data_IF_524080595798
#
_entry.id   IF_524080595798
#
_cell.length_a   1.000
_cell.length_b   1.000
_cell.length_c   1.000
_cell.angle_alpha   90.00
_cell.angle_beta   90.00
_cell.angle_gamma   90.00
#
_symmetry.space_group_name_H-M   'P 1'
#
loop_
_entity.id
_entity.type
_entity.pdbx_description
1 polymer ?
#
# COMPACT_ATOMS: atom_id res chain seq x y z
N UNK A 1 6.53 -10.44 -7.13
CA UNK A 1 5.52 -10.13 -8.10
C UNK A 1 4.95 -11.86 -7.81
N UNK A 2 3.01 -10.99 -8.14
CA UNK A 2 2.00 -11.94 -8.50
C UNK A 2 1.38 -11.84 -9.40
N UNK A 3 0.80 -12.90 -9.86
CA UNK A 3 -0.09 -12.82 -10.92
C UNK A 3 -1.78 -13.75 -10.37
N UNK A 4 -2.52 -13.20 -10.56
CA UNK A 4 -4.13 -13.03 -9.76
C UNK A 4 -4.88 -13.05 -10.64
N UNK A 5 -6.04 -14.38 -10.65
CA UNK A 5 -7.29 -14.00 -11.57
C UNK A 5 -7.79 -13.00 -10.71
N UNK A 6 -8.99 -12.22 -11.92
CA UNK A 6 -9.78 -11.15 -11.63
C UNK A 6 -11.02 -11.90 -10.69
N UNK A 7 -11.73 -10.98 -9.92
CA UNK A 7 -12.59 -11.70 -8.86
C UNK A 7 -11.26 -12.03 -7.39
N UNK A 8 -10.24 -12.97 -7.57
CA UNK A 8 -9.33 -12.96 -6.58
C UNK A 8 -8.64 -12.16 -5.56
N UNK A 9 -7.97 -12.43 -4.58
CA UNK A 9 -7.35 -11.51 -3.40
C UNK A 9 -6.52 -12.05 -3.06
N UNK A 10 -5.29 -11.09 -2.52
CA UNK A 10 -3.73 -11.17 -2.03
C UNK A 10 -3.51 -10.00 -1.35
N UNK A 11 -2.75 -10.61 -0.46
CA UNK A 11 -2.28 -9.77 0.69
C UNK A 11 -0.89 -9.44 0.36
N UNK A 12 -0.04 -8.08 -0.13
CA UNK A 12 1.11 -7.50 -0.10
C UNK A 12 1.92 -7.24 1.26
N UNK A 13 2.92 -7.23 1.43
CA UNK A 13 3.61 -7.24 2.57
C UNK A 13 5.21 -6.22 2.30
N UNK A 14 5.14 -5.17 3.25
CA UNK A 14 6.35 -4.14 2.77
C UNK A 14 7.18 -4.13 4.13
N UNK A 15 8.10 -4.78 4.15
CA UNK A 15 9.07 -4.57 5.95
C UNK A 15 10.09 -3.45 5.26
N UNK A 16 10.19 -2.72 6.18
CA UNK A 16 10.93 -1.11 6.30
C UNK A 16 11.92 -1.46 7.37
N UNK A 17 13.11 -0.50 7.05
CA UNK A 17 14.55 -0.79 7.80
C UNK A 17 14.61 0.80 7.39
N UNK A 18 15.68 1.48 8.76
CA UNK A 18 16.04 2.88 8.34
C UNK A 18 15.62 3.85 9.47
N UNK A 19 14.62 3.56 10.15
CA UNK A 19 14.20 4.73 10.72
C UNK A 19 12.89 3.75 11.56
N UNK A 20 12.36 4.50 12.67
CA UNK A 20 11.54 4.12 13.68
C UNK A 20 10.49 3.89 13.06
N UNK A 21 9.52 2.74 12.44
CA UNK A 21 8.07 2.75 11.93
C UNK A 21 6.96 3.14 12.44
N UNK A 22 6.98 3.03 14.06
CA UNK A 22 6.13 3.12 14.92
C UNK A 22 5.65 4.65 14.68
N UNK A 23 6.63 5.20 14.61
CA UNK A 23 6.75 6.96 14.59
C UNK A 23 5.91 7.64 13.46
N UNK A 24 5.96 6.87 12.39
CA UNK A 24 5.22 7.76 11.00
C UNK A 24 3.93 6.60 10.67
N UNK A 25 3.69 7.65 9.93
CA UNK A 25 2.47 7.32 8.85
C UNK A 25 3.13 6.22 7.64
N UNK A 26 2.22 5.37 7.08
CA UNK A 26 2.91 4.63 6.27
C UNK A 26 1.51 4.45 4.86
N UNK A 27 1.81 4.89 3.44
CA UNK A 27 1.27 4.86 2.64
C UNK A 27 1.35 3.77 2.10
N UNK A 28 0.19 3.33 0.85
CA UNK A 28 0.29 2.57 -0.13
C UNK A 28 0.46 3.36 -1.65
N UNK A 29 1.08 3.49 -2.68
CA UNK A 29 0.98 3.87 -4.06
C UNK A 29 1.05 3.23 -4.87
N UNK A 30 0.76 3.25 -6.20
CA UNK A 30 0.65 2.27 -7.34
C UNK A 30 1.23 2.70 -8.64
N UNK A 31 1.94 2.54 -9.39
CA UNK A 31 1.63 2.65 -10.42
C UNK A 31 1.79 2.05 -11.96
N UNK A 32 0.49 2.55 -12.17
CA UNK A 32 0.06 1.07 -13.64
C UNK A 32 1.06 1.78 -14.57
N UNK A 33 1.15 0.41 -15.60
CA UNK A 33 1.93 0.78 -16.85
C UNK A 33 1.66 1.79 -17.70
N UNK A 34 2.59 2.84 -17.91
CA UNK A 34 2.73 4.17 -18.55
C UNK A 34 1.79 5.28 -17.84
N UNK A 35 1.24 4.81 -16.69
CA UNK A 35 0.60 6.02 -16.17
C UNK A 35 1.72 6.42 -14.88
N UNK A 36 1.05 8.11 -14.56
CA UNK A 36 1.77 8.61 -13.25
C UNK A 36 1.33 7.56 -12.08
N UNK A 37 1.70 7.76 -10.74
CA UNK A 37 1.80 7.27 -9.69
C UNK A 37 0.55 7.82 -8.57
N UNK A 38 -0.65 6.78 -8.67
CA UNK A 38 -1.75 6.87 -8.01
C UNK A 38 -1.66 6.70 -6.55
N UNK A 39 -1.70 7.56 -5.48
CA UNK A 39 -2.34 7.19 -4.01
C UNK A 39 -3.27 6.68 -3.22
N UNK A 40 -3.19 5.23 -3.18
CA UNK A 40 -4.39 4.11 -2.93
C UNK A 40 -4.75 4.30 -1.16
N UNK A 41 -3.60 5.16 -0.21
CA UNK A 41 -4.16 4.86 0.83
C UNK A 41 -3.25 5.20 2.10
N UNK A 42 -3.44 5.58 2.98
CA UNK A 42 -2.61 5.09 4.55
C UNK A 42 -2.72 4.86 5.93
N UNK A 43 -1.98 4.30 6.57
CA UNK A 43 -2.08 4.29 7.86
C UNK A 43 -1.47 4.94 9.09
N UNK A 44 -2.26 5.82 9.97
CA UNK A 44 -1.55 6.74 10.85
C UNK A 44 -0.82 5.77 11.85
N UNK A 45 -0.17 6.25 12.54
CA UNK A 45 0.56 5.77 13.46
C UNK A 45 -0.22 5.30 15.12
N UNK A 46 0.34 4.92 16.15
CA UNK A 46 -0.51 4.45 17.12
C UNK A 46 -0.63 5.88 17.80
N UNK A 47 -0.19 6.91 18.03
CA UNK A 47 -0.53 8.31 18.60
C UNK A 47 -1.32 8.50 17.82
N UNK A 48 -2.01 8.51 16.28
CA UNK A 48 -3.28 8.81 15.60
C UNK A 48 -4.43 7.91 15.53
N UNK A 49 -4.18 6.43 16.76
CA UNK A 49 -5.17 5.81 16.59
C UNK A 49 -5.31 4.67 15.65
N UNK A 50 -4.16 4.30 15.12
CA UNK A 50 -4.18 3.60 13.48
C UNK A 50 -5.41 4.14 13.12
N UNK A 51 -5.75 5.16 12.23
CA UNK A 51 -6.98 5.36 11.69
C UNK A 51 -6.55 5.13 10.08
N UNK A 52 -7.30 4.96 9.19
CA UNK A 52 -7.23 4.84 7.77
C UNK A 52 -7.65 5.54 7.00
N UNK A 53 -7.06 5.96 5.78
CA UNK A 53 -7.61 7.05 4.25
C UNK A 53 -7.66 6.45 3.53
N UNK A 54 -8.29 6.13 2.25
CA UNK A 54 -8.20 5.13 1.38
C UNK A 54 -9.00 6.42 0.39
N UNK A 55 -8.08 6.45 -1.07
CA UNK A 55 -8.32 6.73 -2.70
C UNK A 55 -9.88 6.12 -3.01
N UNK A 56 -10.49 6.89 -3.39
CA UNK A 56 -11.78 6.74 -4.30
C UNK A 56 -11.55 4.97 -5.19
N UNK A 57 -10.29 4.94 -5.53
CA UNK A 57 -10.34 3.87 -6.59
C UNK A 57 -10.48 2.20 -5.83
N UNK A 58 -10.16 1.87 -4.94
CA UNK A 58 -9.80 1.32 -3.67
C UNK A 58 -10.74 1.17 -2.42
N UNK A 59 -11.34 2.26 -2.40
CA UNK A 59 -12.11 2.36 -1.22
C UNK A 59 -12.97 1.20 -1.15
N UNK A 60 -13.09 0.26 -0.11
CA UNK A 60 -13.89 -0.97 0.33
C UNK A 60 -13.96 -2.10 -0.68
N UNK A 61 -12.66 -2.15 -0.82
CA UNK A 61 -12.10 -3.50 -1.81
C UNK A 61 -10.56 -3.60 -0.90
N UNK A 62 -9.83 -2.50 -0.32
CA UNK A 62 -8.32 -2.68 -0.43
C UNK A 62 -8.71 -2.34 1.48
N UNK A 63 -8.00 -2.82 2.16
CA UNK A 63 -7.55 -2.45 3.55
C UNK A 63 -5.96 -2.39 4.11
N UNK A 64 -5.27 -1.87 4.51
CA UNK A 64 -4.39 -1.18 5.15
C UNK A 64 -4.40 -1.69 6.53
N UNK A 65 -3.32 -2.55 6.45
CA UNK A 65 -2.68 -3.22 8.57
C UNK A 65 -0.89 -2.75 8.11
N UNK A 66 -0.73 -2.59 9.87
CA UNK A 66 0.90 -2.51 9.86
C UNK A 66 0.94 -3.37 11.40
N UNK A 67 2.20 -4.24 11.08
CA UNK A 67 2.63 -4.50 12.42
C UNK A 67 4.21 -4.12 12.70
N UNK A 68 4.13 -3.37 13.38
CA UNK A 68 5.00 -2.87 14.50
C UNK A 68 6.32 -3.48 14.92
N UNK A 69 6.12 -4.53 15.53
CA UNK A 69 7.18 -5.40 16.23
C UNK A 69 8.04 -6.07 15.15
N UNK A 70 7.72 -5.90 13.45
CA UNK A 70 8.14 -6.59 12.29
C UNK A 70 8.78 -5.70 11.69
N UNK A 71 7.92 -4.06 11.84
CA UNK A 71 8.43 -3.09 11.17
C UNK A 71 7.97 -3.71 9.22
N UNK A 72 6.71 -4.08 9.11
CA UNK A 72 6.12 -4.57 8.36
C UNK A 72 4.82 -3.79 8.21
N UNK A 73 4.65 -3.39 6.67
CA UNK A 73 2.95 -2.65 5.74
C UNK A 73 2.24 -3.73 5.44
N UNK A 74 1.16 -3.95 5.77
CA UNK A 74 0.46 -4.78 4.46
C UNK A 74 -0.69 -4.11 4.41
N UNK A 75 -0.86 -4.56 2.53
CA UNK A 75 -1.91 -4.21 1.82
C UNK A 75 -3.00 -5.52 1.78
N UNK A 76 -4.33 -5.63 2.46
CA UNK A 76 -5.36 -6.57 1.50
C UNK A 76 -6.08 -6.27 0.60
N UNK A 77 -6.17 -6.94 -0.39
CA UNK A 77 -6.53 -6.20 -1.68
C UNK A 77 -7.50 -7.46 -2.11
N UNK A 78 -8.85 -6.92 -1.92
CA UNK A 78 -10.18 -8.00 -1.74
C UNK A 78 -10.62 -7.76 -3.43
N UNK A 79 -11.45 -8.99 -4.21
CA UNK A 79 -12.37 -8.36 -5.86
C UNK A 79 -11.37 -7.70 -6.37
N UNK A 80 -9.88 -7.84 -7.12
CA UNK A 80 -8.76 -7.56 -7.97
C UNK A 80 -9.36 -7.67 -9.16
N UNK A 81 -9.59 -6.39 -9.60
CA UNK A 81 -9.87 -6.15 -11.33
C UNK A 81 -8.58 -6.09 -12.02
N UNK A 82 -8.82 -6.05 -13.49
CA UNK A 82 -7.64 -5.90 -14.22
C UNK A 82 -6.96 -4.80 -14.41
N UNK A 83 -7.62 -3.79 -13.74
CA UNK A 83 -7.10 -2.35 -13.58
C UNK A 83 -6.42 -2.00 -12.76
N UNK A 84 -6.60 -3.11 -11.20
CA UNK A 84 -5.18 -3.23 -10.58
C UNK A 84 -4.02 -3.47 -10.60
N UNK A 85 -3.77 -4.28 -12.12
CA UNK A 85 -2.49 -4.19 -12.11
C UNK A 85 -1.54 -2.95 -12.05
N UNK A 86 -0.61 -3.22 -11.58
CA UNK A 86 0.11 -2.29 -10.97
C UNK A 86 1.49 -2.40 -10.81
N UNK A 87 2.66 -1.39 -10.76
CA UNK A 87 3.62 -1.95 -9.39
C UNK A 87 3.38 -0.78 -8.36
N UNK A 88 3.52 -1.83 -7.08
CA UNK A 88 2.66 -1.09 -5.71
C UNK A 88 4.22 -0.99 -5.23
N UNK A 89 3.96 0.15 -4.34
CA UNK A 89 4.99 0.84 -3.74
C UNK A 89 4.63 1.39 -1.99
N UNK A 90 5.27 0.89 -0.99
CA UNK A 90 5.11 1.25 0.30
C UNK A 90 5.68 2.52 0.71
N UNK A 91 5.35 3.51 0.99
CA UNK A 91 6.02 4.65 1.33
C UNK A 91 5.97 5.03 3.02
N UNK A 92 7.00 5.98 3.78
CA UNK A 92 6.96 6.92 4.81
C UNK A 92 5.78 8.19 4.28
N UNK A 93 5.05 8.08 5.12
CA UNK A 93 4.17 9.48 5.10
C UNK A 93 4.55 10.50 5.99
N UNK A 94 5.19 11.38 5.78
CA UNK A 94 5.49 12.33 6.62
C UNK A 94 5.08 13.82 6.54
N UNK A 95 3.73 13.86 7.14
CA UNK A 95 3.02 15.21 7.27
C UNK A 95 4.09 16.78 7.80
N UNK A 96 3.52 17.38 6.47
CA UNK A 96 2.27 17.74 5.97
C UNK A 96 2.36 16.86 4.46
N UNK A 97 3.67 16.75 3.48
CA UNK A 97 3.57 16.96 2.61
C UNK A 97 4.27 15.76 1.29
N UNK A 98 4.80 15.45 2.15
CA UNK A 98 5.73 14.21 1.03
C UNK A 98 5.88 13.00 1.79
N UNK A 99 6.08 11.92 0.34
CA UNK A 99 6.83 10.71 0.91
C UNK A 99 8.40 10.49 0.47
N UNK A 100 9.08 10.77 1.88
CA UNK A 100 10.39 10.72 1.30
C UNK A 100 11.02 9.62 1.38
N UNK A 101 10.55 8.40 1.96
CA UNK A 101 11.06 6.84 1.89
C UNK A 101 10.06 6.07 1.15
N UNK A 102 10.73 5.26 0.64
CA UNK A 102 10.15 4.28 -0.72
C UNK A 102 10.49 3.23 -0.91
N UNK A 103 9.90 2.10 -0.51
CA UNK A 103 9.92 0.50 -1.29
C UNK A 103 10.18 0.23 -2.20
N UNK A 104 11.21 -0.77 -2.66
CA UNK A 104 11.54 -1.18 -3.84
C UNK A 104 10.33 -1.52 -5.04
N UNK A 105 9.77 -1.43 -4.41
CA UNK A 105 8.09 -1.99 -5.52
C UNK A 105 8.03 -3.66 -5.37
N UNK A 106 6.45 -3.62 -5.78
CA UNK A 106 6.34 -5.07 -6.15
C UNK A 106 5.20 -5.14 -6.99
N UNK A 107 5.67 -6.06 -8.29
CA UNK A 107 4.55 -5.72 -9.24
C UNK A 107 3.21 -7.01 -9.32
N UNK A 108 2.71 -6.25 -9.78
CA UNK A 108 1.02 -7.51 -9.42
C UNK A 108 0.43 -7.35 -10.68
N UNK A 109 0.12 -8.57 -11.37
CA UNK A 109 -0.69 -8.61 -12.71
C UNK A 109 -2.32 -9.50 -12.51
N UNK A 110 -2.70 -8.60 -13.51
CA UNK A 110 -4.45 -9.66 -12.58
C UNK A 110 -4.56 -9.78 -14.11
N UNK A 111 -4.70 -10.81 -14.57
CA UNK A 111 -5.22 -11.16 -15.54
C UNK A 111 -5.86 -12.87 -15.82
N UNK A 112 -6.84 -13.29 -16.64
CA UNK A 112 -7.45 -13.89 -16.90
C UNK A 112 -6.75 -15.54 -17.56
#
# INVERSE_FOLDING_TARGET
GGLVQPGGSLRLSCATSGFTFTDYYMSWVRQPPGKAFEWLGFIRNKANGYTTEYSASVKGRFTISRDNSQSILYLQMNTLRAEDSATYYCARYNAPYYCDYWGQGTTLTVSS
#
